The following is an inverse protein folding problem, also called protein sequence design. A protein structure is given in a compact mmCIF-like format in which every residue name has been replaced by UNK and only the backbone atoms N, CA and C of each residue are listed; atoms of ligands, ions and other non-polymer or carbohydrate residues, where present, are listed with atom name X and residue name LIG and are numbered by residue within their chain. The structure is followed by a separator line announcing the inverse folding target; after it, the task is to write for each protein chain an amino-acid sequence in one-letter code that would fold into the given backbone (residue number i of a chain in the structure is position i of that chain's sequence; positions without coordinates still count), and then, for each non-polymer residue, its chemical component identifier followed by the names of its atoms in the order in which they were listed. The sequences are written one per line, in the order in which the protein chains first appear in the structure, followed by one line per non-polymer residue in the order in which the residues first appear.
data_IF_711779762510
#
_entry.id   IF_711779762510
#
_cell.length_a   1.000
_cell.length_b   1.000
_cell.length_c   1.000
_cell.angle_alpha   90.00
_cell.angle_beta   90.00
_cell.angle_gamma   90.00
#
_symmetry.space_group_name_H-M   'P 1'
#
loop_
_entity.id
_entity.type
_entity.pdbx_description
1 polymer ?
#
# COMPACT_ATOMS: atom_id res chain seq x y z
N UNK A 1 -6.75 14.90 -7.78
CA UNK A 1 -6.03 14.08 -6.52
C UNK A 1 -6.92 13.62 -5.72
N UNK A 2 -6.64 12.22 -5.31
CA UNK A 2 -7.60 11.38 -4.45
C UNK A 2 -7.25 11.59 -3.30
N UNK A 3 -8.18 11.80 -2.25
CA UNK A 3 -8.17 11.48 -0.79
C UNK A 3 -7.44 10.28 -0.15
N UNK A 4 -7.02 10.71 0.83
CA UNK A 4 -5.52 9.57 1.24
C UNK A 4 -6.12 9.18 2.90
N UNK A 5 -6.93 7.79 2.79
CA UNK A 5 -7.85 7.26 4.15
C UNK A 5 -6.38 5.83 4.28
N UNK A 6 -6.20 6.12 5.79
CA UNK A 6 -5.10 5.58 6.32
C UNK A 6 -6.08 4.56 7.82
N UNK A 7 -6.50 3.15 7.15
CA UNK A 7 -7.13 2.67 8.51
C UNK A 7 -6.39 2.66 9.77
N UNK A 8 -6.85 1.93 10.52
CA UNK A 8 -6.44 1.63 12.22
C UNK A 8 -5.44 0.62 12.30
N UNK A 9 -5.74 -0.76 11.16
CA UNK A 9 -5.14 -1.66 11.09
C UNK A 9 -3.61 -1.32 10.74
N UNK A 10 -3.39 -0.30 9.47
CA UNK A 10 -2.83 0.24 8.84
C UNK A 10 -1.68 1.07 9.74
N UNK A 11 -1.99 2.40 10.12
CA UNK A 11 -1.49 2.86 11.10
C UNK A 11 -0.47 2.10 12.24
N UNK A 12 -1.44 1.07 12.65
CA UNK A 12 -0.99 0.23 13.69
C UNK A 12 0.38 -0.99 13.03
N UNK A 13 0.44 -0.99 12.04
CA UNK A 13 1.27 -1.76 11.09
C UNK A 13 2.34 -0.89 10.72
N UNK A 14 2.26 0.65 10.47
CA UNK A 14 3.24 1.54 9.82
C UNK A 14 3.96 1.53 11.30
N UNK A 15 3.67 1.88 12.50
CA UNK A 15 4.49 1.65 13.42
C UNK A 15 5.72 1.04 13.48
N UNK A 16 5.64 0.03 12.87
CA UNK A 16 6.65 -1.27 13.06
C UNK A 16 8.17 -0.94 12.18
N UNK A 17 7.86 -0.06 11.31
CA UNK A 17 8.82 0.85 9.98
C UNK A 17 9.34 2.29 10.59
N UNK A 18 8.84 2.78 11.70
CA UNK A 18 9.29 4.09 11.84
C UNK A 18 10.75 4.27 11.79
N UNK A 19 11.52 3.42 11.66
CA UNK A 19 12.98 3.21 11.65
C UNK A 19 13.55 3.02 10.59
N UNK A 20 12.77 2.28 9.66
CA UNK A 20 13.09 1.41 8.35
C UNK A 20 12.78 2.81 7.47
N UNK A 21 14.12 3.57 6.80
CA UNK A 21 14.24 5.02 5.71
C UNK A 21 13.85 4.62 4.62
N UNK A 22 14.67 3.10 4.02
CA UNK A 22 14.24 2.67 3.19
C UNK A 22 12.71 2.24 2.38
N UNK A 23 12.06 1.28 3.25
CA UNK A 23 10.61 1.40 3.10
C UNK A 23 9.50 2.48 3.48
N UNK A 24 10.03 3.18 4.54
CA UNK A 24 9.44 5.05 3.82
C UNK A 24 9.47 5.14 2.99
N UNK A 25 10.59 5.81 2.35
CA UNK A 25 10.95 6.14 1.61
C UNK A 25 10.01 6.01 0.06
N UNK A 26 9.98 4.68 -0.08
CA UNK A 26 8.98 4.21 -0.96
C UNK A 26 7.55 4.47 -0.75
N UNK A 27 7.06 4.01 0.25
CA UNK A 27 5.80 4.11 0.88
C UNK A 27 5.75 5.56 0.31
N UNK A 28 6.50 6.86 0.12
CA UNK A 28 5.94 8.18 0.07
C UNK A 28 5.69 8.52 -1.26
N UNK A 29 6.86 7.61 -1.84
CA UNK A 29 6.67 7.76 -3.47
C UNK A 29 5.33 7.06 -3.83
N UNK A 30 5.13 5.92 -3.25
CA UNK A 30 3.97 5.37 -4.07
C UNK A 30 2.73 6.09 -3.93
N UNK A 31 2.93 6.56 -2.56
CA UNK A 31 1.62 7.14 -2.15
C UNK A 31 1.24 8.25 -3.15
N UNK A 32 2.33 9.22 -3.12
CA UNK A 32 1.87 10.41 -4.29
C UNK A 32 1.20 9.40 -5.90
N UNK A 33 2.13 8.54 -6.02
CA UNK A 33 1.96 7.68 -7.49
C UNK A 33 0.09 7.69 -7.33
N UNK A 34 -0.18 7.06 -5.84
CA UNK A 34 -1.53 6.43 -6.06
C UNK A 34 -2.44 7.64 -6.10
N UNK A 35 -2.18 8.66 -5.26
CA UNK A 35 -3.54 9.73 -5.18
C UNK A 35 -3.52 10.58 -6.19
N UNK A 36 -2.18 10.48 -6.76
CA UNK A 36 -2.61 11.61 -8.20
C UNK A 36 -3.03 10.72 -9.81
N UNK A 37 -3.00 9.04 -9.51
CA UNK A 37 -3.36 8.25 -10.34
C UNK A 37 -2.57 8.43 -11.62
N UNK A 38 -0.98 8.61 -11.33
CA UNK A 38 0.03 8.32 -12.29
C UNK A 38 0.25 6.12 -12.22
N UNK A 39 1.05 6.37 -13.35
CA UNK A 39 1.22 4.71 -13.71
C UNK A 39 2.09 4.60 -12.05
N UNK A 40 1.91 2.96 -11.85
CA UNK A 40 2.62 2.30 -11.10
C UNK A 40 4.10 1.59 -11.39
N UNK A 41 5.20 1.86 -11.30
CA UNK A 41 5.79 1.55 -11.85
C UNK A 41 6.23 0.09 -11.74
N UNK A 42 6.15 -1.09 -12.55
CA UNK A 42 6.04 -2.21 -12.79
C UNK A 42 7.27 -2.96 -11.60
N UNK A 43 8.14 -2.12 -11.00
CA UNK A 43 9.26 -3.07 -10.05
C UNK A 43 8.53 -2.84 -8.76
N UNK A 44 7.17 -2.34 -8.86
CA UNK A 44 6.60 -2.31 -7.37
C UNK A 44 5.08 -3.85 -7.66
N UNK A 45 5.24 -4.28 -8.35
CA UNK A 45 4.34 -5.73 -8.70
C UNK A 45 3.28 -5.50 -8.57
N UNK A 46 2.85 -4.14 -8.58
CA UNK A 46 1.21 -4.12 -8.12
C UNK A 46 -0.06 -5.17 -8.94
N UNK A 47 -0.31 -5.57 -7.92
CA UNK A 47 -1.73 -6.44 -8.61
C UNK A 47 -2.78 -6.84 -7.53
N UNK A 48 -4.03 -7.57 -8.23
CA UNK A 48 -4.75 -7.84 -7.36
C UNK A 48 -5.33 -8.70 -6.31
N UNK A 49 -5.41 -8.83 -5.37
CA UNK A 49 -5.32 -10.05 -4.38
C UNK A 49 -6.35 -10.88 -4.70
N UNK A 50 -6.11 -12.45 -4.77
CA UNK A 50 -6.95 -13.57 -5.43
C UNK A 50 -7.92 -13.80 -3.87
N UNK A 51 -9.12 -14.57 -4.62
CA UNK A 51 -9.82 -15.09 -3.11
C UNK A 51 -11.07 -14.29 -2.79
N UNK A 52 -10.89 -13.93 -1.47
CA UNK A 52 -11.71 -13.25 -0.85
C UNK A 52 -11.37 -11.73 -0.38
N UNK A 53 -10.35 -11.42 -1.04
CA UNK A 53 -9.51 -10.09 -1.08
C UNK A 53 -9.93 -9.39 -2.58
N UNK A 54 -10.95 -9.59 -3.08
CA UNK A 54 -11.11 -9.73 -4.45
C UNK A 54 -11.06 -7.76 -4.65
N UNK A 55 -11.24 -6.68 -3.86
CA UNK A 55 -11.17 -5.91 -4.09
C UNK A 55 -9.60 -4.90 -3.34
N UNK A 56 -9.35 -5.82 -2.90
CA UNK A 56 -7.75 -5.04 -2.38
C UNK A 56 -6.62 -5.69 -3.35
N UNK A 57 -6.14 -4.28 -3.25
CA UNK A 57 -4.68 -4.49 -4.26
C UNK A 57 -3.18 -4.61 -3.68
N UNK A 58 -2.29 -5.51 -4.09
CA UNK A 58 -0.70 -5.49 -3.56
C UNK A 58 -0.05 -5.15 -3.85
N UNK A 59 1.14 -3.85 -3.75
CA UNK A 59 2.17 -3.76 -4.60
C UNK A 59 3.54 -3.89 -3.38
N UNK A 60 4.64 -4.30 -4.03
CA UNK A 60 5.52 -4.00 -3.23
C UNK A 60 6.66 -2.73 -3.05
N UNK A 61 6.92 -2.76 -1.38
CA UNK A 61 7.61 -1.59 -1.65
C UNK A 61 8.95 -2.04 -1.66
N UNK A 62 9.36 -3.33 -1.15
CA UNK A 62 10.65 -4.04 -0.81
C UNK A 62 10.41 -5.65 -1.45
N UNK A 63 11.06 -6.41 -1.25
CA UNK A 63 10.96 -7.65 -1.75
C UNK A 63 10.05 -8.09 -0.96
N UNK A 64 10.11 -8.51 0.09
CA UNK A 64 8.92 -8.48 1.37
C UNK A 64 8.49 -7.40 2.24
N UNK A 65 8.18 -6.51 1.93
CA UNK A 65 7.11 -5.33 2.67
C UNK A 65 6.41 -4.88 1.49
N UNK A 66 5.05 -4.79 1.99
CA UNK A 66 3.53 -5.15 0.99
C UNK A 66 2.78 -4.29 1.74
N UNK A 67 2.05 -3.43 0.61
CA UNK A 67 1.37 -2.44 1.02
C UNK A 67 0.17 -2.77 -0.07
N UNK A 68 -0.85 -2.89 1.38
CA UNK A 68 -2.00 -3.40 0.79
C UNK A 68 -3.34 -2.36 0.78
N UNK A 69 -3.92 -1.68 -0.05
CA UNK A 69 -4.75 -0.91 -0.51
C UNK A 69 -6.19 -0.89 -1.27
N UNK A 70 -7.12 -0.14 -1.28
CA UNK A 70 -8.34 -0.13 -1.99
C UNK A 70 -8.21 1.21 -2.45
N UNK A 71 -8.39 1.02 -4.19
CA UNK A 71 -9.17 2.44 -4.61
C UNK A 71 -10.73 2.50 -4.79
N UNK A 72 -11.01 3.88 -3.61
CA UNK A 72 -12.45 3.48 -4.02
C UNK A 72 -12.58 4.79 -4.84
N UNK A 73 -13.32 4.04 -6.34
CA UNK A 73 -13.99 4.95 -7.29
C UNK A 73 -13.15 6.06 -7.52
N UNK A 74 -13.37 7.14 -7.63
CA UNK A 74 -12.70 8.38 -8.22
C UNK A 74 -12.52 9.09 -6.74
N UNK A 75 -13.04 8.77 -5.58
CA UNK A 75 -12.32 9.51 -4.08
C UNK A 75 -11.21 9.12 -3.23
N UNK A 76 -11.13 8.29 -3.26
CA UNK A 76 -10.08 8.29 -1.96
C UNK A 76 -9.03 6.43 -2.75
N UNK A 77 -8.02 6.56 -2.24
CA UNK A 77 -7.01 5.53 -1.97
C UNK A 77 -7.17 4.89 -0.35
N UNK A 78 -7.85 4.21 -0.14
CA UNK A 78 -7.38 3.74 1.03
C UNK A 78 -6.70 2.64 1.72
N UNK A 79 -5.53 2.67 2.66
CA UNK A 79 -4.71 2.25 2.85
C UNK A 79 -4.91 0.88 4.06
N UNK A 80 -5.01 -0.01 3.48
CA UNK A 80 -5.75 -1.08 4.68
C UNK A 80 -4.80 -2.40 5.21
N UNK A 81 -3.31 -2.06 5.19
CA UNK A 81 -2.36 -3.07 5.13
C UNK A 81 -0.67 -2.67 5.21
N UNK A 82 0.10 -2.82 6.30
CA UNK A 82 1.63 -2.68 5.80
C UNK A 82 2.25 -3.62 6.31
N UNK A 83 3.00 -4.56 5.50
CA UNK A 83 3.91 -5.42 6.67
C UNK A 83 4.24 -6.95 5.70
N UNK A 84 5.58 -7.60 6.05
CA UNK A 84 5.84 -8.45 5.32
C UNK A 84 4.34 -9.80 5.01
N UNK A 85 4.85 -10.56 4.24
CA UNK A 85 3.78 -11.76 4.32
C UNK A 85 3.73 -12.37 5.27
N UNK A 86 4.62 -12.42 6.13
CA UNK A 86 3.94 -13.42 7.45
C UNK A 86 3.39 -12.39 8.25
N UNK A 87 3.34 -11.32 8.24
CA UNK A 87 2.74 -10.19 9.09
C UNK A 87 1.25 -10.24 8.76
N UNK A 88 0.80 -10.32 7.29
CA UNK A 88 -0.23 -10.27 6.70
C UNK A 88 -1.07 -11.28 6.21
N UNK A 89 -0.40 -12.33 6.28
CA UNK A 89 -1.20 -13.24 5.43
C UNK A 89 -0.66 -14.94 6.69
#
# INVERSE_FOLDING_TARGET
MLDLIQTSTYKKQLKKYKHNKNVLDELFKIVEILVNEKPIPIKYKNHKLSGNFSNVMELHLKPDDLLLYVKIENKNITLVGIGSHADLF
#
